data_IF_878810445627
#
_entry.id   IF_878810445627
#
_cell.length_a   1.000
_cell.length_b   1.000
_cell.length_c   1.000
_cell.angle_alpha   90.00
_cell.angle_beta   90.00
_cell.angle_gamma   90.00
#
_symmetry.space_group_name_H-M   'P 1'
#
loop_
_entity.id
_entity.type
_entity.pdbx_description
1 polymer ?
#
# COMPACT_ATOMS: atom_id res chain seq x y z
N UNK A 1 33.69 -3.77 -6.23
CA UNK A 1 31.95 -2.85 -6.73
C UNK A 1 32.25 -1.64 -5.96
N UNK A 2 32.15 -0.29 -6.00
CA UNK A 2 32.31 0.73 -5.36
C UNK A 2 31.18 0.64 -4.83
N UNK A 3 31.11 1.17 -3.34
CA UNK A 3 30.05 2.01 -2.71
C UNK A 3 28.91 2.51 -3.76
N UNK A 4 29.53 3.60 -4.79
CA UNK A 4 28.39 4.31 -5.22
C UNK A 4 27.21 3.35 -5.98
N UNK A 5 28.23 2.74 -6.56
CA UNK A 5 27.45 1.29 -7.51
C UNK A 5 26.62 0.33 -6.38
N UNK A 6 27.21 0.15 -5.53
CA UNK A 6 26.70 -1.00 -4.73
C UNK A 6 24.76 -0.02 -4.17
N UNK A 7 24.76 1.03 -3.71
CA UNK A 7 24.06 1.98 -3.46
C UNK A 7 22.86 2.40 -4.83
N UNK A 8 23.17 2.75 -5.71
CA UNK A 8 22.48 2.25 -7.00
C UNK A 8 21.88 1.50 -7.27
N UNK A 9 22.33 -0.12 -7.47
CA UNK A 9 22.07 -1.07 -7.19
C UNK A 9 20.78 -1.31 -5.93
N UNK A 10 20.79 -1.17 -5.14
CA UNK A 10 19.67 -0.81 -3.88
C UNK A 10 18.44 -0.02 -4.34
N UNK A 11 18.92 1.31 -4.63
CA UNK A 11 18.00 1.79 -5.08
C UNK A 11 17.17 1.52 -5.96
N UNK A 12 17.35 1.05 -7.20
CA UNK A 12 16.97 0.41 -8.76
C UNK A 12 16.27 -1.05 -8.39
N UNK A 13 16.92 -2.13 -7.53
CA UNK A 13 16.20 -3.15 -7.15
C UNK A 13 14.84 -2.35 -6.11
N UNK A 14 14.83 -1.52 -5.12
CA UNK A 14 13.54 -1.42 -4.55
C UNK A 14 12.47 -0.84 -5.07
N UNK A 15 12.81 0.18 -6.37
CA UNK A 15 12.22 1.20 -6.83
C UNK A 15 11.66 -0.16 -7.86
N UNK A 16 12.25 -1.12 -8.42
CA UNK A 16 11.85 -2.23 -9.01
C UNK A 16 10.20 -3.11 -8.37
N UNK A 17 11.38 -3.54 -7.39
CA UNK A 17 10.26 -4.25 -6.24
C UNK A 17 8.83 -3.66 -5.94
N UNK A 18 9.04 -1.79 -5.82
CA UNK A 18 7.71 -1.20 -5.73
C UNK A 18 6.96 -0.84 -6.33
N UNK A 19 7.81 -1.18 -7.83
CA UNK A 19 6.62 -1.19 -9.46
C UNK A 19 6.11 -2.38 -9.51
N UNK A 20 6.87 -3.53 -9.22
CA UNK A 20 6.26 -4.87 -9.89
C UNK A 20 4.68 -4.81 -8.35
N UNK A 21 4.90 -4.45 -6.94
CA UNK A 21 4.05 -4.49 -5.92
C UNK A 21 2.66 -3.90 -6.50
N UNK A 22 2.76 -2.49 -6.67
CA UNK A 22 1.72 -1.45 -7.50
C UNK A 22 1.22 -1.98 -8.47
N UNK A 23 1.78 -2.58 -9.22
CA UNK A 23 1.31 -3.23 -10.49
C UNK A 23 0.44 -4.67 -10.43
N UNK A 24 0.63 -5.64 -9.40
CA UNK A 24 0.11 -6.61 -8.47
C UNK A 24 -1.11 -6.30 -8.12
N UNK A 25 -1.07 -5.01 -6.98
CA UNK A 25 -1.72 -4.56 -6.74
C UNK A 25 -3.05 -3.87 -7.51
N UNK A 26 -2.37 -3.33 -8.18
CA UNK A 26 -3.68 -3.41 -9.29
C UNK A 26 -4.53 -3.98 -9.87
N UNK A 27 -4.03 -5.21 -10.51
CA UNK A 27 -4.36 -6.08 -11.14
C UNK A 27 -5.39 -6.63 -9.91
N UNK A 28 -4.76 -6.83 -8.57
CA UNK A 28 -5.56 -7.53 -7.44
C UNK A 28 -7.29 -6.70 -7.28
N UNK A 29 -6.76 -5.25 -7.42
CA UNK A 29 -8.19 -4.52 -6.60
C UNK A 29 -9.19 -4.67 -7.93
N UNK A 30 -8.84 -5.39 -9.28
CA UNK A 30 -10.20 -5.77 -9.80
C UNK A 30 -10.55 -7.09 -9.84
N UNK A 31 -9.42 -8.13 -8.99
CA UNK A 31 -9.98 -9.42 -8.19
C UNK A 31 -10.81 -9.27 -7.07
N UNK A 32 -10.42 -8.57 -5.69
CA UNK A 32 -10.85 -8.65 -4.60
C UNK A 32 -11.13 -7.84 -4.02
N UNK A 33 -11.56 -6.27 -4.73
CA UNK A 33 -11.76 -4.90 -4.41
C UNK A 33 -13.11 -5.10 -3.50
N UNK A 34 -14.21 -4.86 -4.36
CA UNK A 34 -15.49 -5.45 -4.15
C UNK A 34 -16.12 -6.34 -2.84
N UNK A 35 -15.51 -7.30 -2.83
CA UNK A 35 -15.11 -8.56 -1.55
C UNK A 35 -14.80 -7.83 -0.33
N UNK A 36 -13.58 -7.11 -0.45
CA UNK A 36 -13.00 -6.48 0.56
C UNK A 36 -13.85 -4.96 1.15
N UNK A 37 -14.58 -4.60 0.15
CA UNK A 37 -15.01 -2.97 0.20
C UNK A 37 -16.60 -3.67 1.05
N UNK A 38 -17.25 -4.90 0.74
CA UNK A 38 -18.26 -5.11 1.19
C UNK A 38 -18.65 -5.58 3.18
N UNK A 39 -17.33 -5.68 3.49
CA UNK A 39 -16.93 -6.02 5.04
C UNK A 39 -17.17 -4.55 5.58
N UNK A 40 -16.60 -3.57 4.93
CA UNK A 40 -16.41 -2.29 5.43
C UNK A 40 -17.38 -1.23 5.02
N UNK A 41 -18.76 -1.48 5.04
CA UNK A 41 -19.72 -0.57 4.44
C UNK A 41 -20.53 0.77 5.29
N UNK A 42 -19.79 0.66 6.63
CA UNK A 42 -20.03 1.34 7.58
C UNK A 42 -19.07 2.72 7.94
N UNK A 43 -17.03 1.99 7.75
CA UNK A 43 -16.67 1.92 7.77
C UNK A 43 -16.24 3.77 6.86
N UNK A 44 -16.13 5.14 7.47
CA UNK A 44 -16.05 6.26 6.75
C UNK A 44 -15.23 5.96 5.56
N UNK A 45 -13.52 5.77 6.03
CA UNK A 45 -13.02 5.56 5.27
C UNK A 45 -13.43 4.86 3.84
N UNK A 46 -14.00 3.53 3.81
CA UNK A 46 -14.34 2.91 2.59
C UNK A 46 -15.64 3.68 1.81
N UNK A 47 -16.24 4.03 2.41
CA UNK A 47 -17.62 4.37 2.30
C UNK A 47 -17.35 5.72 1.21
N UNK A 48 -16.73 6.95 2.05
CA UNK A 48 -16.09 7.81 1.35
C UNK A 48 -14.97 7.85 -0.26
N UNK A 49 -14.15 6.91 0.20
CA UNK A 49 -13.50 6.45 -0.63
C UNK A 49 -13.93 6.32 -2.25
N UNK A 50 -14.97 4.68 -1.89
CA UNK A 50 -15.95 4.30 -3.21
C UNK A 50 -17.22 5.91 -3.84
N UNK A 51 -16.85 6.56 -3.04
CA UNK A 51 -17.76 7.78 -3.34
C UNK A 51 -17.29 9.05 -4.30
N UNK A 52 -15.89 9.12 -3.90
CA UNK A 52 -14.90 9.99 -4.49
C UNK A 52 -14.27 9.32 -5.61
N UNK A 53 -13.75 7.62 -5.53
CA UNK A 53 -12.43 7.32 -6.64
C UNK A 53 -13.29 6.97 -7.83
N UNK A 54 -14.28 6.48 -7.64
CA UNK A 54 -15.22 5.86 -8.65
C UNK A 54 -14.51 4.16 -9.14
N UNK A 55 -14.81 3.57 -10.31
CA UNK A 55 -14.31 2.10 -11.00
C UNK A 55 -13.43 2.37 -11.56
N UNK A 56 -12.55 3.33 -12.26
CA UNK A 56 -11.52 3.10 -12.74
C UNK A 56 -10.45 2.85 -12.71
N UNK A 57 -9.33 2.64 -13.32
CA UNK A 57 -7.94 1.60 -12.68
C UNK A 57 -7.07 2.39 -11.19
N UNK A 58 -7.14 3.19 -11.78
CA UNK A 58 -6.22 4.50 -10.44
C UNK A 58 -7.35 4.50 -9.31
N UNK A 59 -8.81 4.41 -9.33
CA UNK A 59 -9.63 4.47 -8.61
C UNK A 59 -9.45 3.56 -7.50
N UNK A 60 -9.66 2.06 -8.15
CA UNK A 60 -9.39 0.97 -7.50
C UNK A 60 -8.54 0.37 -6.91
N UNK A 61 -7.07 0.79 -7.51
CA UNK A 61 -6.00 0.71 -6.93
C UNK A 61 -5.91 1.37 -5.83
N UNK A 62 -6.45 2.90 -5.76
CA UNK A 62 -6.59 3.71 -5.01
C UNK A 62 -6.79 3.55 -3.61
N UNK A 63 -8.17 2.71 -3.76
CA UNK A 63 -8.78 2.39 -3.01
C UNK A 63 -8.79 0.74 -2.21
N UNK A 64 -8.26 -0.42 -2.86
CA UNK A 64 -7.53 -1.16 -2.51
C UNK A 64 -6.09 -1.38 -1.44
N UNK A 65 -5.41 -0.08 -2.11
CA UNK A 65 -3.62 0.34 -1.14
C UNK A 65 -4.49 1.24 0.08
N UNK A 66 -5.64 2.03 0.21
CA UNK A 66 -6.20 2.91 1.26
C UNK A 66 -6.72 1.81 2.51
N UNK A 67 -7.45 1.35 1.62
CA UNK A 67 -8.04 -0.24 2.57
C UNK A 67 -7.10 -0.88 3.34
N UNK A 68 -5.81 -1.35 2.44
CA UNK A 68 -4.99 -2.28 3.36
C UNK A 68 -4.32 -1.85 3.99
N UNK A 69 -3.85 -0.03 3.91
CA UNK A 69 -3.34 0.50 4.76
C UNK A 69 -3.92 0.79 6.03
N UNK A 70 -5.14 0.90 5.71
CA UNK A 70 -6.24 0.85 7.22
C UNK A 70 -6.40 -0.28 7.92
N UNK A 71 -6.09 -1.34 7.14
CA UNK A 71 -5.41 -2.80 7.84
C UNK A 71 -4.49 -2.99 8.60
N UNK A 72 -3.40 -2.10 7.75
CA UNK A 72 -1.92 -2.29 8.43
C UNK A 72 -1.72 -1.41 9.89
N UNK A 73 -2.72 -0.45 9.38
CA UNK A 73 -2.19 0.62 10.63
C UNK A 73 -3.67 0.91 11.76
N UNK A 74 -4.50 -0.53 11.37
CA UNK A 74 -5.99 -0.69 11.89
C UNK A 74 -6.31 0.31 13.43
N UNK A 75 -5.17 0.47 14.24
CA UNK A 75 -5.62 1.53 15.12
C UNK A 75 -5.40 2.61 15.52
N UNK A 76 -4.72 3.15 14.72
CA UNK A 76 -4.93 4.84 13.98
C UNK A 76 -6.02 5.06 13.41
N UNK A 77 -6.47 4.23 12.54
CA UNK A 77 -7.82 4.20 11.76
C UNK A 77 -9.19 4.18 12.48
N UNK A 78 -8.65 3.22 13.56
CA UNK A 78 -10.12 2.86 14.22
C UNK A 78 -9.91 4.38 15.56
N UNK A 79 -8.82 4.33 16.22
CA UNK A 79 -9.01 5.88 16.99
C UNK A 79 -9.18 7.45 16.05
N UNK A 80 -9.23 7.14 14.80
CA UNK A 80 -9.79 8.53 14.19
C UNK A 80 -10.77 7.91 13.79
N UNK A 81 -11.73 7.24 13.91
CA UNK A 81 -13.39 6.87 13.77
C UNK A 81 -13.21 6.34 11.90
N UNK A 82 -12.10 6.20 11.57
CA UNK A 82 -12.27 6.13 9.59
C UNK A 82 -12.38 4.06 9.82
N UNK A 83 -12.04 3.51 10.33
CA UNK A 83 -12.42 2.49 10.26
C UNK A 83 -12.96 1.84 11.71
N UNK A 84 -14.08 0.93 11.83
CA UNK A 84 -14.87 0.13 12.61
C UNK A 84 -14.29 -1.09 13.35
N UNK A 85 -13.82 -0.93 14.06
CA UNK A 85 -13.37 -2.31 14.88
C UNK A 85 -13.95 -3.93 14.61
N UNK A 86 -15.14 -3.70 14.51
CA UNK A 86 -16.26 -4.82 14.71
C UNK A 86 -16.41 -5.44 13.35
N UNK A 87 -15.87 -4.46 11.69
CA UNK A 87 -15.55 -4.81 10.43
C UNK A 87 -14.06 -4.95 10.21
N UNK A 88 -13.02 -4.63 11.15
CA UNK A 88 -11.87 -4.95 10.68
C UNK A 88 -12.26 -6.63 11.52
N UNK A 89 -12.69 -7.13 12.46
CA UNK A 89 -12.71 -8.36 13.24
C UNK A 89 -13.55 -9.37 12.07
N UNK A 90 -14.23 -8.78 11.18
CA UNK A 90 -15.18 -9.41 10.23
C UNK A 90 -14.78 -10.09 8.90
N UNK A 91 -13.25 -9.22 8.62
CA UNK A 91 -12.51 -9.84 7.48
C UNK A 91 -12.05 -11.12 7.66
N UNK A 92 -11.86 -11.97 6.53
CA UNK A 92 -11.11 -13.34 6.44
C UNK A 92 -9.99 -12.74 6.83
N UNK A 93 -9.21 -13.61 7.32
CA UNK A 93 -7.36 -13.82 7.75
C UNK A 93 -7.18 -13.83 6.39
N UNK A 94 -7.72 -14.95 5.31
CA UNK A 94 -6.92 -15.31 4.07
C UNK A 94 -7.16 -14.14 2.92
N UNK A 95 -8.24 -13.02 3.01
CA UNK A 95 -8.44 -12.20 2.23
C UNK A 95 -8.15 -11.29 2.90
N UNK A 96 -7.89 -10.74 4.29
CA UNK A 96 -6.73 -9.50 4.76
C UNK A 96 -5.11 -9.77 4.26
N UNK A 97 -5.04 -11.02 4.49
CA UNK A 97 -2.96 -11.89 4.00
C UNK A 97 -2.95 -11.33 2.88
N UNK A 98 -3.94 -11.41 2.18
CA UNK A 98 -3.74 -11.29 0.10
C UNK A 98 -3.66 -9.67 -0.12
N UNK A 99 -4.69 -9.38 0.81
CA UNK A 99 -4.70 -7.18 0.45
C UNK A 99 -3.79 -6.44 0.81
N UNK A 100 -2.80 -7.20 2.26
CA UNK A 100 -2.66 -6.64 3.42
C UNK A 100 -0.24 -6.61 2.85
N UNK A 101 -0.49 -8.16 2.63
CA UNK A 101 1.15 -8.51 2.23
C UNK A 101 1.85 -7.57 1.02
N UNK A 102 0.93 -7.79 -0.21
CA UNK A 102 2.04 -6.97 -1.53
C UNK A 102 1.59 -5.40 -0.81
N UNK A 103 0.82 -4.75 -0.35
CA UNK A 103 1.21 -3.51 -0.23
C UNK A 103 1.93 -3.26 1.11
N UNK A 104 2.01 -4.35 2.05
CA UNK A 104 3.61 -4.01 2.98
C UNK A 104 4.99 -3.65 1.98
N UNK A 105 4.62 -5.16 1.24
CA UNK A 105 6.30 -4.81 0.12
C UNK A 105 6.28 -3.71 -0.41
N UNK A 106 5.19 -3.10 -1.11
CA UNK A 106 5.28 -1.70 -1.47
C UNK A 106 5.73 -0.92 -0.74
N UNK A 107 5.31 -0.74 0.04
CA UNK A 107 5.23 0.38 1.28
C UNK A 107 6.70 0.22 1.85
N UNK A 108 7.43 -0.67 2.16
CA UNK A 108 8.92 -1.30 2.66
C UNK A 108 9.75 -0.82 1.39
N UNK A 109 9.67 -1.54 0.13
CA UNK A 109 10.61 -1.17 -0.96
C UNK A 109 10.44 0.49 -1.25
N UNK A 110 9.32 0.83 -1.27
CA UNK A 110 9.09 2.47 -2.01
C UNK A 110 9.97 3.11 -0.70
N UNK A 111 9.73 2.95 0.82
CA UNK A 111 10.46 3.94 2.01
C UNK A 111 11.96 3.58 1.63
N UNK A 112 13.04 2.08 1.56
CA UNK A 112 13.31 1.96 1.14
C UNK A 112 14.13 2.69 0.06
N UNK A 113 13.78 2.82 -0.96
CA UNK A 113 14.22 3.31 -2.24
C UNK A 113 14.47 4.70 -2.02
N UNK A 114 13.54 5.45 -1.47
CA UNK A 114 13.40 6.92 -0.98
C UNK A 114 14.74 7.10 -0.01
N UNK A 115 14.89 6.62 1.00
CA UNK A 115 15.65 7.08 2.19
C UNK A 115 17.39 7.10 1.32
N UNK A 116 17.09 5.66 0.65
CA UNK A 116 18.65 5.20 0.09
C UNK A 116 18.71 6.66 -0.62
N UNK A 117 17.85 7.16 -1.71
CA UNK A 117 18.19 7.67 -2.62
C UNK A 117 18.22 9.45 -1.96
N UNK A 118 17.64 9.41 -0.55
CA UNK A 118 17.68 10.75 0.16
C UNK A 118 19.44 10.84 0.66
N UNK A 119 19.86 9.98 1.08
CA UNK A 119 20.98 9.77 2.19
C UNK A 119 22.15 9.22 0.67
N UNK A 120 21.90 9.26 -0.54
CA UNK A 120 23.16 9.45 -1.35
C UNK A 120 23.38 10.56 -2.04
N UNK A 121 21.78 10.91 -1.92
CA UNK A 121 21.82 12.71 -2.38
C UNK A 121 22.68 14.18 -1.72
N UNK A 122 21.96 13.42 -0.41
CA UNK A 122 22.86 14.17 1.03
C UNK A 122 24.21 14.27 0.99
N UNK A 123 25.15 13.01 1.09
CA UNK A 123 26.27 12.12 1.06
C UNK A 123 27.17 12.47 0.23
N UNK A 124 26.49 12.96 -0.81
CA UNK A 124 27.20 13.69 -2.26
C UNK A 124 28.01 12.62 -2.94
N UNK A 125 27.85 11.29 -2.59
CA UNK A 125 27.97 10.21 -3.36
C UNK A 125 27.49 10.24 -4.59
N UNK A 126 26.30 10.76 -5.11
CA UNK A 126 25.86 10.63 -6.63
C UNK A 126 26.71 12.01 -7.09
N UNK A 127 27.41 12.90 -6.84
CA UNK A 127 28.14 13.60 -7.79
C UNK A 127 29.82 13.15 -7.80
#
# INVERSE_FOLDING_TARGET
>A
MTFKHSLLLLIWAATFIALVSGLYLSRLSYQVLEEAESYFKLSPLVAGNRKLLGNGFFGRTYRLIQLSSGLIYQGFYIKKGALIEREVLSLPSSLRRRITVPNKVLQVSGFLALGVAMYASYSGVLR
#
